data_IF_106930657319
#
_entry.id   IF_106930657319
#
_cell.length_a   1.000
_cell.length_b   1.000
_cell.length_c   1.000
_cell.angle_alpha   90.00
_cell.angle_beta   90.00
_cell.angle_gamma   90.00
#
_symmetry.space_group_name_H-M   'P 1'
#
loop_
_entity.id
_entity.type
_entity.pdbx_description
1 polymer ?
#
# COMPACT_ATOMS: atom_id res chain seq x y z
N UNK A 1 -0.65 -9.86 -18.67
CA UNK A 1 0.29 -9.42 -19.02
C UNK A 1 1.28 -10.40 -18.46
N UNK A 2 2.74 -10.42 -19.59
CA UNK A 2 3.75 -11.01 -18.66
C UNK A 2 4.70 -10.54 -17.82
N UNK A 3 5.06 -11.53 -16.84
CA UNK A 3 5.74 -10.94 -15.29
C UNK A 3 7.64 -10.51 -16.26
N UNK A 4 8.29 -9.58 -15.98
CA UNK A 4 9.29 -9.23 -16.56
C UNK A 4 10.29 -8.91 -15.06
N UNK A 5 11.39 -9.46 -14.87
CA UNK A 5 12.34 -9.59 -14.03
C UNK A 5 13.74 -8.72 -14.02
N UNK A 6 13.68 -7.54 -13.46
CA UNK A 6 15.06 -6.82 -13.47
C UNK A 6 15.59 -7.26 -11.82
N UNK A 7 16.85 -7.26 -12.31
CA UNK A 7 18.44 -7.69 -11.37
C UNK A 7 18.72 -5.96 -11.48
N UNK A 8 19.12 -5.45 -10.06
CA UNK A 8 20.05 -4.54 -10.27
C UNK A 8 21.34 -5.39 -10.09
N UNK A 9 22.79 -4.49 -10.01
CA UNK A 9 23.99 -4.68 -9.67
C UNK A 9 23.78 -5.55 -7.82
N UNK A 10 23.43 -4.63 -7.10
CA UNK A 10 22.52 -5.05 -5.66
C UNK A 10 22.31 -5.96 -5.31
N UNK A 11 21.85 -6.72 -6.11
CA UNK A 11 21.22 -8.00 -6.13
C UNK A 11 19.64 -8.16 -5.88
N UNK A 12 19.12 -7.18 -5.67
CA UNK A 12 17.77 -7.00 -5.52
C UNK A 12 17.33 -7.23 -6.98
N UNK A 13 15.72 -8.22 -6.63
CA UNK A 13 14.87 -8.34 -8.33
C UNK A 13 13.91 -7.57 -8.08
N UNK A 14 13.33 -6.62 -9.19
CA UNK A 14 12.10 -6.17 -9.45
C UNK A 14 11.26 -7.21 -10.25
N UNK A 15 9.71 -7.01 -10.22
CA UNK A 15 9.12 -7.61 -11.13
C UNK A 15 8.18 -6.98 -11.67
N UNK A 16 7.88 -6.90 -12.99
CA UNK A 16 6.65 -5.79 -13.67
C UNK A 16 6.02 -6.49 -14.75
N UNK A 17 4.91 -6.24 -14.73
CA UNK A 17 3.69 -6.47 -15.60
C UNK A 17 4.28 -5.81 -16.63
N UNK A 18 4.50 -6.35 -18.03
CA UNK A 18 5.07 -6.01 -19.24
C UNK A 18 3.56 -5.57 -20.28
N UNK A 19 3.30 -4.55 -21.18
CA UNK A 19 2.10 -4.56 -22.16
C UNK A 19 2.66 -5.70 -23.31
N UNK A 20 1.47 -6.52 -23.00
CA UNK A 20 1.82 -7.52 -24.49
C UNK A 20 1.79 -7.35 -25.30
N UNK A 21 0.79 -6.23 -26.15
CA UNK A 21 0.70 -5.36 -26.78
C UNK A 21 1.49 -4.79 -27.61
N UNK A 22 2.90 -3.97 -26.60
CA UNK A 22 3.57 -3.27 -26.75
C UNK A 22 4.85 -4.10 -27.15
N UNK A 23 5.25 -5.22 -26.39
CA UNK A 23 6.88 -5.70 -26.84
C UNK A 23 6.47 -6.69 -27.72
N UNK A 24 5.66 -6.50 -28.62
CA UNK A 24 5.48 -7.29 -30.25
C UNK A 24 5.85 -6.31 -30.96
N UNK A 25 5.95 -4.98 -30.84
CA UNK A 25 6.09 -3.93 -31.76
C UNK A 25 7.41 -2.91 -31.82
N UNK A 26 7.74 -2.97 -32.93
CA UNK A 26 8.77 -2.06 -33.53
C UNK A 26 8.74 -1.00 -32.72
N UNK A 27 8.13 0.00 -32.24
CA UNK A 27 7.67 1.61 -31.47
C UNK A 27 6.87 1.42 -30.41
N UNK A 28 7.11 1.54 -29.20
CA UNK A 28 6.78 1.40 -27.77
C UNK A 28 5.05 2.67 -28.25
N UNK A 29 3.74 2.60 -27.91
CA UNK A 29 2.79 3.35 -28.06
C UNK A 29 1.84 3.24 -26.76
N UNK A 30 2.42 2.00 -25.83
CA UNK A 30 1.53 2.37 -24.59
C UNK A 30 1.82 3.16 -23.63
N UNK A 31 1.25 3.75 -22.97
CA UNK A 31 1.87 5.10 -21.85
C UNK A 31 2.25 4.57 -20.96
N UNK A 32 1.83 3.06 -20.26
CA UNK A 32 2.43 2.42 -18.86
C UNK A 32 3.80 1.78 -19.27
N UNK A 33 4.17 1.54 -20.26
CA UNK A 33 4.84 0.34 -20.90
C UNK A 33 5.15 -1.04 -19.63
N UNK A 34 5.79 -0.47 -18.28
CA UNK A 34 5.90 -1.26 -17.00
C UNK A 34 4.84 -1.06 -16.04
N UNK A 35 4.17 -1.60 -15.41
CA UNK A 35 3.41 -1.92 -13.80
C UNK A 35 4.45 -2.24 -13.36
N UNK A 36 4.72 -1.80 -11.68
CA UNK A 36 5.77 -2.87 -10.79
C UNK A 36 4.50 -3.76 -10.37
N UNK A 37 4.99 -5.01 -10.15
CA UNK A 37 3.97 -5.98 -10.09
C UNK A 37 3.69 -6.41 -8.27
N UNK A 38 4.71 -6.32 -7.70
CA UNK A 38 4.85 -6.43 -6.53
C UNK A 38 3.82 -5.48 -5.86
N UNK A 39 3.86 -3.82 -6.17
CA UNK A 39 3.08 -2.62 -6.19
C UNK A 39 1.75 -2.99 -6.15
N UNK A 40 1.60 -3.28 -7.42
CA UNK A 40 0.31 -3.40 -8.05
C UNK A 40 -0.77 -4.92 -6.86
N UNK A 41 0.36 -5.62 -6.90
CA UNK A 41 -0.25 -7.12 -5.82
C UNK A 41 -0.75 -6.83 -4.67
N UNK A 42 -0.19 -5.60 -4.05
CA UNK A 42 0.05 -5.35 -3.02
C UNK A 42 -1.69 -4.52 -2.46
N UNK A 43 -1.83 -3.72 -3.50
CA UNK A 43 -2.81 -2.83 -3.82
C UNK A 43 -4.10 -3.47 -3.96
N UNK A 44 -4.02 -4.48 -5.17
CA UNK A 44 -5.21 -5.29 -5.07
C UNK A 44 -4.93 -5.85 -3.33
N UNK A 45 -4.51 -6.65 -2.67
CA UNK A 45 -4.42 -7.19 -1.31
C UNK A 45 -4.76 -6.65 -0.16
N UNK A 46 -4.57 -5.03 -0.46
CA UNK A 46 -5.11 -4.16 0.70
C UNK A 46 -6.56 -3.52 0.33
N UNK A 47 -6.93 -3.49 -1.15
CA UNK A 47 -8.03 -3.14 -1.52
C UNK A 47 -9.46 -4.25 -1.11
N UNK A 48 -9.00 -5.18 -1.72
CA UNK A 48 -10.14 -6.72 -1.11
C UNK A 48 -10.30 -6.70 0.31
N UNK A 49 -8.89 -6.66 0.92
CA UNK A 49 -9.41 -6.35 2.77
C UNK A 49 -10.17 -5.26 3.24
N UNK A 50 -9.42 -4.81 2.79
CA UNK A 50 -10.98 -2.86 2.56
C UNK A 50 -12.31 -3.60 3.03
N UNK A 51 -12.27 -3.72 1.14
CA UNK A 51 -14.03 -4.55 0.59
C UNK A 51 -14.36 -5.19 1.70
N UNK A 52 -14.01 -6.34 2.23
CA UNK A 52 -14.02 -7.45 2.98
C UNK A 52 -14.89 -6.60 4.54
N UNK A 53 -13.81 -5.44 5.19
CA UNK A 53 -14.28 -5.07 6.16
C UNK A 53 -15.58 -4.04 6.16
N UNK A 54 -15.91 -3.40 4.75
CA UNK A 54 -16.84 -2.47 5.30
C UNK A 54 -17.71 -3.20 3.94
N UNK A 55 -18.96 -3.49 4.68
CA UNK A 55 -19.96 -3.99 3.83
C UNK A 55 -20.55 -2.61 2.66
N UNK A 56 -20.93 -1.59 3.06
CA UNK A 56 -21.36 -0.26 2.98
C UNK A 56 -20.61 0.30 1.42
N UNK A 57 -19.02 -0.38 1.65
CA UNK A 57 -18.41 -0.28 0.04
C UNK A 57 -18.65 -0.85 -1.01
N UNK A 58 -18.98 -2.34 -0.53
CA UNK A 58 -19.02 -3.05 -1.21
C UNK A 58 -20.52 -3.11 -1.88
N UNK A 59 -21.67 -2.40 -1.04
CA UNK A 59 -23.08 -2.21 -1.82
C UNK A 59 -22.95 -1.14 -2.69
N UNK A 60 -21.93 0.30 -2.51
CA UNK A 60 -21.67 1.21 -3.58
C UNK A 60 -21.10 0.90 -4.74
N UNK A 61 -20.33 -0.25 -4.53
CA UNK A 61 -19.33 -0.73 -5.70
C UNK A 61 -20.19 -1.98 -6.79
N UNK A 62 -21.28 -2.38 -5.82
CA UNK A 62 -22.13 -3.69 -7.00
C UNK A 62 -23.69 -2.60 -6.62
N UNK A 63 -24.14 -2.20 -7.82
CA UNK A 63 -24.91 -1.97 -7.87
C UNK A 63 -26.53 -2.11 -7.70
N UNK A 64 -27.46 -1.82 -7.52
CA UNK A 64 -28.34 -2.63 -7.29
C UNK A 64 -29.06 -4.12 -6.55
N UNK A 65 -28.91 -4.84 -7.72
CA UNK A 65 -29.02 -6.24 -6.42
C UNK A 65 -28.15 -6.82 -5.38
N UNK A 66 -27.04 -6.32 -5.51
CA UNK A 66 -26.43 -6.55 -4.30
C UNK A 66 -26.12 -5.76 -2.72
N UNK A 67 -27.05 -5.02 -3.45
CA UNK A 67 -27.10 -3.16 -2.29
C UNK A 67 -28.14 -3.74 -1.06
N UNK A 68 -29.20 -4.93 -1.88
CA UNK A 68 -30.34 -5.25 -0.83
C UNK A 68 -29.62 -6.30 0.10
N UNK A 69 -29.05 -7.31 -0.58
CA UNK A 69 -27.92 -8.38 -0.02
C UNK A 69 -26.77 -8.11 0.96
N UNK A 70 -27.05 -6.78 0.61
CA UNK A 70 -25.26 -6.14 1.48
C UNK A 70 -25.32 -5.41 2.97
N UNK A 71 -26.70 -4.70 2.81
CA UNK A 71 -27.10 -3.73 3.73
C UNK A 71 -28.20 -4.20 4.62
N UNK A 72 -28.14 -5.74 4.84
CA UNK A 72 -28.63 -6.40 6.05
C UNK A 72 -27.12 -6.65 6.93
N UNK A 73 -27.79 -6.54 8.34
CA UNK A 73 -26.95 -6.68 10.03
C UNK A 73 -25.97 -8.07 9.82
N UNK A 74 -26.65 -9.34 8.98
CA UNK A 74 -26.06 -10.24 8.69
C UNK A 74 -25.42 -10.48 7.58
N UNK A 75 -25.51 -9.41 6.60
CA UNK A 75 -24.10 -9.50 5.46
C UNK A 75 -23.22 -8.63 6.45
N UNK A 76 -23.26 -7.57 7.26
CA UNK A 76 -22.32 -7.26 7.87
C UNK A 76 -21.45 -8.10 8.75
N UNK A 77 -22.31 -8.79 9.54
CA UNK A 77 -21.33 -9.54 10.41
C UNK A 77 -20.63 -11.10 10.17
N UNK A 78 -21.15 -11.25 8.82
CA UNK A 78 -20.26 -11.72 7.83
C UNK A 78 -19.42 -11.45 7.23
N UNK A 79 -19.39 -10.39 6.67
CA UNK A 79 -18.19 -9.61 6.12
C UNK A 79 -17.03 -9.42 7.07
N UNK A 80 -17.21 -9.14 8.48
CA UNK A 80 -16.57 -8.98 9.64
C UNK A 80 -15.39 -9.89 9.77
N UNK A 81 -15.87 -11.22 9.74
CA UNK A 81 -15.93 -12.77 9.97
C UNK A 81 -15.20 -13.21 8.98
N UNK A 82 -14.94 -12.69 7.83
CA UNK A 82 -14.54 -12.82 6.56
C UNK A 82 -12.80 -11.96 6.45
N UNK A 83 -13.52 -11.11 7.23
CA UNK A 83 -12.09 -9.90 7.30
C UNK A 83 -10.78 -10.32 8.18
N UNK A 84 -11.21 -10.86 9.49
CA UNK A 84 -10.53 -11.45 10.94
C UNK A 84 -9.85 -13.07 10.25
N UNK A 85 -10.64 -13.53 9.14
CA UNK A 85 -10.25 -15.03 8.49
C UNK A 85 -8.69 -14.44 7.37
N UNK A 86 -9.28 -13.46 6.59
CA UNK A 86 -8.50 -12.99 5.55
C UNK A 86 -7.10 -11.81 6.35
N UNK A 87 -7.41 -11.73 7.33
CA UNK A 87 -6.20 -11.14 8.12
C UNK A 87 -5.23 -12.43 8.35
N UNK A 88 -5.76 -13.33 8.67
CA UNK A 88 -5.00 -15.41 9.05
C UNK A 88 -4.93 -16.24 7.96
N UNK A 89 -5.31 -15.96 6.57
CA UNK A 89 -5.12 -16.97 6.07
C UNK A 89 -3.92 -17.03 5.29
N UNK A 90 -2.94 -18.22 4.74
CA UNK A 90 -2.06 -18.04 4.02
C UNK A 90 -1.83 -17.46 2.73
N UNK A 91 -1.02 -17.29 2.32
CA UNK A 91 -0.80 -16.77 0.88
C UNK A 91 -1.42 -17.19 -0.37
N UNK A 92 -1.20 -18.29 -0.41
CA UNK A 92 -1.66 -19.21 -1.36
C UNK A 92 -3.72 -19.14 -1.34
N UNK A 93 -4.28 -19.45 0.00
CA UNK A 93 -5.58 -18.96 -0.05
C UNK A 93 -6.07 -17.52 -0.27
N UNK A 94 -5.17 -16.68 -0.25
CA UNK A 94 -5.64 -15.65 -0.96
C UNK A 94 -5.42 -15.46 -1.96
N UNK A 95 -4.69 -15.76 -2.97
CA UNK A 95 -4.14 -15.69 -3.92
C UNK A 95 -5.83 -16.51 -4.86
N UNK A 96 -6.05 -17.60 -4.28
CA UNK A 96 -7.09 -18.54 -4.90
C UNK A 96 -8.38 -17.56 -4.60
N UNK A 97 -8.84 -16.74 -3.37
CA UNK A 97 -10.20 -15.74 -3.34
C UNK A 97 -9.83 -14.34 -4.44
N UNK A 98 -8.47 -13.69 -4.64
CA UNK A 98 -8.51 -13.22 -5.59
C UNK A 98 -8.79 -13.28 -6.52
N UNK A 99 -8.07 -14.95 -7.23
CA UNK A 99 -8.77 -15.09 -8.78
C UNK A 99 -9.99 -15.33 -8.74
N UNK A 100 -10.84 -15.74 -7.82
CA UNK A 100 -12.26 -15.96 -7.88
C UNK A 100 -12.91 -14.58 -7.88
N UNK A 101 -12.60 -13.47 -6.90
CA UNK A 101 -13.35 -12.77 -7.03
C UNK A 101 -13.01 -11.27 -8.20
N UNK A 102 -11.88 -11.83 -8.64
CA UNK A 102 -11.33 -10.49 -9.88
C UNK A 102 -12.03 -11.14 -11.33
N UNK A 103 -12.66 -10.13 -11.76
CA UNK A 103 -11.99 -10.39 -13.42
C UNK A 103 -11.32 -10.18 -14.25
N UNK A 104 -11.43 -8.97 -13.89
CA UNK A 104 -10.21 -8.39 -14.44
C UNK A 104 -9.43 -7.07 -13.64
N UNK A 105 -8.36 -6.65 -13.86
CA UNK A 105 -7.97 -5.44 -13.57
C UNK A 105 -7.45 -4.08 -14.57
N UNK A 106 -7.90 -3.16 -14.65
CA UNK A 106 -7.77 -2.26 -15.57
C UNK A 106 -6.24 -1.13 -15.01
N UNK A 107 -5.28 -1.12 -15.40
CA UNK A 107 -4.37 0.50 -15.06
C UNK A 107 -4.53 0.90 -15.79
N UNK A 108 -4.20 2.25 -15.41
CA UNK A 108 -4.16 3.51 -16.27
C UNK A 108 -2.91 4.50 -15.75
N UNK A 109 -2.66 5.69 -16.10
CA UNK A 109 -1.49 6.17 -15.33
C UNK A 109 -1.83 6.89 -13.99
N UNK A 110 -3.27 6.92 -13.82
CA UNK A 110 -3.19 7.86 -12.76
C UNK A 110 -4.68 6.92 -11.94
N UNK A 111 -4.67 6.23 -12.08
CA UNK A 111 -5.73 5.09 -11.79
C UNK A 111 -5.58 3.66 -12.08
N UNK A 112 -6.42 2.81 -11.14
CA UNK A 112 -6.24 1.30 -11.60
C UNK A 112 -7.83 0.88 -11.33
N UNK A 113 -8.61 0.37 -12.43
CA UNK A 113 -9.95 -0.06 -12.36
C UNK A 113 -9.71 -1.76 -11.82
N UNK A 114 -10.22 -2.18 -10.52
CA UNK A 114 -10.62 -3.85 -10.42
C UNK A 114 -12.31 -3.57 -10.63
N UNK A 115 -12.19 -4.96 -11.45
CA UNK A 115 -13.70 -5.30 -12.12
C UNK A 115 -14.17 -6.80 -11.29
N UNK A 116 -15.06 -6.70 -10.62
CA UNK A 116 -14.91 -8.52 -9.51
C UNK A 116 -16.18 -9.34 -10.61
N UNK A 117 -16.17 -10.38 -10.30
CA UNK A 117 -17.01 -11.13 -10.39
C UNK A 117 -18.40 -11.21 -9.43
N UNK A 118 -19.45 -10.82 -9.39
CA UNK A 118 -21.01 -10.38 -8.95
C UNK A 118 -21.03 -11.82 -8.31
N UNK A 119 -21.14 -12.94 -8.74
CA UNK A 119 -20.59 -14.31 -8.57
C UNK A 119 -19.73 -14.54 -7.80
N UNK A 120 -18.77 -14.28 -7.79
CA UNK A 120 -17.87 -14.16 -6.65
C UNK A 120 -17.96 -14.00 -5.37
N UNK A 121 -18.72 -12.60 -5.70
CA UNK A 121 -18.85 -11.81 -4.54
C UNK A 121 -20.41 -12.79 -3.38
N UNK A 122 -21.27 -13.19 -3.98
CA UNK A 122 -22.22 -13.62 -3.52
C UNK A 122 -21.88 -15.68 -2.78
N UNK A 123 -20.52 -16.51 -3.85
CA UNK A 123 -20.40 -17.32 -3.07
C UNK A 123 -19.08 -16.98 -1.97
N UNK A 124 -18.83 -16.48 -1.96
CA UNK A 124 -17.70 -15.58 -0.98
C UNK A 124 -18.97 -15.71 0.08
N UNK A 125 -20.02 -14.73 0.32
CA UNK A 125 -21.09 -14.20 0.94
C UNK A 125 -21.78 -15.71 1.68
N UNK A 126 -21.70 -16.98 0.91
CA UNK A 126 -22.55 -17.97 1.32
C UNK A 126 -21.53 -18.59 1.96
N UNK A 127 -20.72 -18.77 1.62
CA UNK A 127 -19.57 -19.58 2.36
C UNK A 127 -19.55 -18.68 3.77
N UNK A 128 -19.64 -17.63 4.06
CA UNK A 128 -19.85 -17.10 5.51
C UNK A 128 -20.70 -17.50 6.21
N UNK A 129 -21.56 -18.60 5.65
CA UNK A 129 -22.88 -18.61 6.13
C UNK A 129 -24.23 -17.98 5.99
N UNK A 130 -24.22 -17.30 4.63
CA UNK A 130 -25.51 -16.55 4.40
C UNK A 130 -26.18 -16.77 3.23
N UNK A 131 -27.42 -17.78 3.58
CA UNK A 131 -28.29 -17.74 2.41
C UNK A 131 -28.67 -17.08 0.96
N UNK A 132 -28.47 -16.70 0.75
CA UNK A 132 -28.98 -15.48 -0.63
C UNK A 132 -28.97 -16.28 -2.18
N UNK A 133 -30.56 -16.52 -2.43
CA UNK A 133 -30.35 -16.85 -3.59
C UNK A 133 -30.70 -15.39 -4.73
N UNK A 134 -29.44 -15.17 -5.01
CA UNK A 134 -29.55 -14.05 -6.63
C UNK A 134 -30.47 -14.98 -7.55
N UNK A 135 -31.44 -14.19 -8.47
CA UNK A 135 -31.78 -15.13 -9.62
C UNK A 135 -30.98 -14.82 -10.86
N UNK A 136 -30.06 -16.24 -11.36
CA UNK A 136 -29.01 -15.78 -11.89
C UNK A 136 -29.23 -15.29 -13.41
N UNK A 137 -30.13 -14.56 -13.53
CA UNK A 137 -30.68 -13.76 -14.46
C UNK A 137 -30.08 -12.26 -15.15
N UNK A 138 -28.90 -12.02 -14.22
CA UNK A 138 -28.17 -11.20 -14.60
C UNK A 138 -26.76 -10.90 -14.46
N UNK A 139 -26.48 -11.82 -15.87
CA UNK A 139 -24.73 -12.08 -16.04
C UNK A 139 -24.24 -10.33 -16.08
N UNK A 140 -24.48 -9.35 -16.08
CA UNK A 140 -24.14 -8.10 -16.24
C UNK A 140 -23.91 -7.01 -15.07
N UNK A 141 -24.34 -6.93 -13.75
CA UNK A 141 -23.73 -6.56 -12.94
C UNK A 141 -22.13 -6.76 -12.89
N UNK A 142 -21.73 -5.29 -13.19
CA UNK A 142 -20.25 -4.99 -13.22
C UNK A 142 -20.03 -4.55 -12.01
N UNK A 143 -19.51 -5.11 -11.07
CA UNK A 143 -18.86 -4.26 -9.63
C UNK A 143 -17.90 -4.15 -10.04
N UNK A 144 -17.49 -2.34 -10.19
CA UNK A 144 -15.96 -1.71 -10.24
C UNK A 144 -15.77 -0.65 -9.22
N UNK A 145 -14.51 -1.33 -8.59
CA UNK A 145 -13.65 -0.50 -7.94
C UNK A 145 -12.53 -0.03 -8.48
N UNK A 146 -12.63 1.61 -8.84
CA UNK A 146 -11.93 3.25 -9.02
C UNK A 146 -10.68 3.20 -7.73
N UNK A 147 -9.56 2.81 -7.67
CA UNK A 147 -8.57 3.67 -7.03
C UNK A 147 -7.52 4.50 -7.62
N UNK A 148 -7.41 5.97 -7.34
CA UNK A 148 -6.51 6.55 -7.85
C UNK A 148 -5.08 6.58 -7.39
N UNK A 149 -4.10 6.08 -8.33
CA UNK A 149 -2.99 5.67 -7.96
C UNK A 149 -2.06 6.43 -8.90
N UNK A 150 -0.81 7.24 -8.73
CA UNK A 150 -0.04 7.64 -9.45
C UNK A 150 1.39 6.51 -10.44
N UNK A 151 1.67 6.26 -10.88
CA UNK A 151 2.98 5.79 -12.04
C UNK A 151 3.97 6.56 -11.74
N UNK A 152 5.07 6.57 -10.79
CA UNK A 152 6.21 7.63 -10.89
C UNK A 152 7.52 6.37 -11.77
N UNK A 153 8.30 7.64 -12.13
CA UNK A 153 9.22 6.86 -13.05
C UNK A 153 10.78 7.61 -12.19
N UNK A 154 11.53 6.42 -12.33
CA UNK A 154 12.64 7.57 -11.54
C UNK A 154 14.13 6.39 -11.97
N UNK A 155 14.80 7.08 -12.55
CA UNK A 155 15.93 5.84 -12.67
C UNK A 155 16.04 4.63 -13.12
N UNK A 156 14.85 4.45 -14.55
CA UNK A 156 14.55 3.31 -15.01
C UNK A 156 13.56 2.18 -14.32
N UNK A 157 13.30 2.66 -12.70
CA UNK A 157 12.48 2.36 -11.87
C UNK A 157 11.06 2.73 -12.26
N UNK A 158 9.85 2.28 -12.25
CA UNK A 158 8.55 2.52 -12.39
C UNK A 158 7.86 2.27 -10.57
N UNK A 159 8.19 3.18 -10.07
CA UNK A 159 7.07 2.31 -8.64
C UNK A 159 5.72 3.64 -8.86
N UNK A 160 4.78 2.56 -8.02
CA UNK A 160 2.81 3.02 -7.71
C UNK A 160 2.80 3.48 -6.43
N UNK A 161 1.88 4.51 -6.37
CA UNK A 161 1.69 5.15 -5.24
C UNK A 161 0.25 5.27 -5.24
N UNK A 162 -0.89 4.84 -4.39
CA UNK A 162 -1.89 4.86 -4.05
C UNK A 162 -2.91 6.37 -3.50
N UNK A 163 -3.21 6.73 -3.84
CA UNK A 163 -3.89 8.38 -2.98
C UNK A 163 -4.45 7.54 -1.84
N UNK A 164 -5.37 6.61 -1.59
CA UNK A 164 -6.87 6.31 -1.06
C UNK A 164 -6.46 5.44 -0.23
N UNK A 165 -5.23 4.90 -0.41
CA UNK A 165 -4.53 3.78 1.54
C UNK A 165 -4.00 5.62 2.24
N UNK A 166 -4.84 5.35 3.64
CA UNK A 166 -4.48 6.35 4.36
C UNK A 166 -2.66 5.81 4.81
N UNK A 167 -1.65 4.72 3.75
CA UNK A 167 -0.77 5.05 3.84
C UNK A 167 -0.39 6.06 2.46
N UNK A 168 -0.55 7.11 2.74
CA UNK A 168 0.01 8.38 1.83
C UNK A 168 1.38 7.41 1.81
N UNK A 169 2.17 7.40 0.01
CA UNK A 169 2.73 6.92 -0.26
C UNK A 169 4.36 7.23 0.84
N UNK A 170 4.60 6.81 2.10
CA UNK A 170 5.74 6.64 3.17
C UNK A 170 6.97 7.36 2.33
N UNK A 171 6.84 8.58 2.35
CA UNK A 171 8.20 9.18 1.66
C UNK A 171 9.16 8.78 2.75
N UNK A 172 10.07 8.13 2.19
CA UNK A 172 11.97 7.74 2.89
C UNK A 172 12.01 8.55 4.45
N UNK A 173 11.67 9.89 4.51
CA UNK A 173 11.66 10.45 5.85
C UNK A 173 10.75 10.09 6.65
N UNK A 174 9.39 9.40 6.31
CA UNK A 174 8.28 9.18 7.08
C UNK A 174 8.61 7.64 7.50
N UNK A 175 9.68 6.88 6.54
CA UNK A 175 10.06 5.55 6.92
C UNK A 175 11.31 5.95 7.91
N UNK A 176 11.80 7.04 8.32
CA UNK A 176 13.02 6.91 8.90
C UNK A 176 12.48 7.54 9.86
N UNK A 177 11.31 8.02 9.89
CA UNK A 177 11.41 9.12 11.32
C UNK A 177 10.24 7.49 12.52
N UNK A 178 9.30 6.76 11.37
CA UNK A 178 9.33 5.43 12.44
C UNK A 178 9.83 5.07 12.93
N UNK A 179 10.73 4.77 11.97
CA UNK A 179 12.38 3.34 12.39
C UNK A 179 12.88 4.08 13.38
N UNK A 180 13.26 5.64 13.81
CA UNK A 180 14.35 6.63 14.49
C UNK A 180 12.91 6.19 16.00
N UNK A 181 11.33 6.67 15.82
CA UNK A 181 10.91 6.43 17.04
C UNK A 181 10.58 4.83 17.62
N UNK A 182 10.41 3.92 16.64
CA UNK A 182 10.61 2.57 17.48
C UNK A 182 11.83 2.26 18.14
N UNK A 183 13.23 2.40 17.22
CA UNK A 183 14.43 1.60 17.82
C UNK A 183 14.79 2.63 19.16
N UNK A 184 14.23 4.52 18.98
CA UNK A 184 14.06 4.83 20.44
C UNK A 184 13.63 4.25 21.74
N UNK A 185 12.63 3.91 21.01
CA UNK A 185 11.43 2.78 21.99
C UNK A 185 12.06 1.54 22.36
N UNK A 186 12.89 0.81 21.73
CA UNK A 186 13.02 -0.62 22.20
C UNK A 186 14.41 -0.31 22.61
N UNK A 187 15.33 1.08 22.86
CA UNK A 187 16.21 1.43 24.03
C UNK A 187 16.08 1.73 25.02
N UNK A 188 14.22 2.53 25.09
CA UNK A 188 13.98 2.99 26.53
C UNK A 188 13.06 1.89 27.43
N UNK A 189 12.68 0.58 26.21
CA UNK A 189 12.06 -0.55 26.82
C UNK A 189 13.75 -1.58 27.43
N UNK A 190 14.22 -1.15 27.08
CA UNK A 190 15.41 -2.32 27.38
C UNK A 190 15.24 -3.75 26.45
N UNK A 191 14.67 -3.60 25.40
CA UNK A 191 14.45 -4.49 24.09
C UNK A 191 16.03 -4.85 23.37
N UNK A 192 16.42 -3.50 23.19
CA UNK A 192 18.08 -3.45 22.61
C UNK A 192 18.28 -2.76 23.47
N UNK A 193 19.54 -3.27 23.89
CA UNK A 193 20.79 -2.37 25.02
C UNK A 193 21.98 -2.09 24.25
N UNK A 194 21.92 -2.28 23.32
CA UNK A 194 22.82 -1.65 22.44
C UNK A 194 22.76 -1.34 20.98
N UNK A 195 23.14 -0.11 20.69
CA UNK A 195 23.12 0.66 18.80
C UNK A 195 23.21 -0.56 17.97
N UNK A 196 24.59 -1.55 18.39
CA UNK A 196 24.66 -2.45 17.31
C UNK A 196 23.62 -3.61 17.07
N UNK A 197 23.05 -3.75 18.02
CA UNK A 197 21.35 -4.84 18.00
C UNK A 197 20.34 -4.13 17.30
N UNK A 198 20.31 -2.67 17.47
CA UNK A 198 19.43 -1.79 16.23
C UNK A 198 19.53 -2.15 14.55
N UNK A 199 20.69 -1.87 14.85
CA UNK A 199 21.46 -1.55 13.52
C UNK A 199 21.42 -3.20 12.84
N UNK A 200 21.58 -4.17 13.45
CA UNK A 200 21.42 -5.78 13.41
C UNK A 200 19.76 -5.90 12.65
N UNK A 201 18.98 -5.71 13.73
CA UNK A 201 17.58 -5.85 13.24
C UNK A 201 16.93 -5.36 12.22
N UNK A 202 17.42 -3.88 11.60
CA UNK A 202 16.77 -3.03 10.76
C UNK A 202 18.18 -2.82 9.37
N UNK A 203 19.37 -4.12 9.40
CA UNK A 203 19.94 -4.22 8.35
C UNK A 203 20.48 -2.84 8.25
N UNK A 204 20.97 -2.10 9.14
CA UNK A 204 21.49 -0.99 8.50
C UNK A 204 23.18 -1.02 9.04
N UNK A 205 24.02 -0.07 8.65
CA UNK A 205 25.14 0.69 9.69
C UNK A 205 25.07 0.72 10.73
N UNK A 206 25.90 0.74 11.75
CA UNK A 206 25.88 1.17 12.67
C UNK A 206 25.98 2.96 13.10
N UNK A 207 26.43 3.61 12.09
CA UNK A 207 26.64 5.19 12.04
C UNK A 207 25.23 5.20 11.48
N UNK A 208 24.85 4.67 10.41
CA UNK A 208 23.73 5.03 9.70
C UNK A 208 22.31 4.69 11.15
N UNK A 209 22.21 3.80 11.38
CA UNK A 209 21.36 3.78 12.81
C UNK A 209 21.38 4.92 13.61
N UNK A 210 22.42 4.69 13.93
CA UNK A 210 22.86 6.45 15.31
C UNK A 210 22.11 7.39 14.59
N UNK A 211 22.43 7.77 13.21
CA UNK A 211 21.96 8.79 12.42
C UNK A 211 20.76 8.75 12.49
N UNK A 212 19.30 7.77 12.19
CA UNK A 212 18.53 7.56 11.66
C UNK A 212 17.64 7.67 13.24
N UNK A 213 18.28 7.11 14.06
CA UNK A 213 17.66 7.70 15.79
C UNK A 213 17.80 8.79 16.32
N UNK A 214 18.24 9.54 15.37
CA UNK A 214 18.39 11.15 16.41
C UNK A 214 17.52 11.73 15.52
N UNK A 215 16.94 11.60 14.48
CA UNK A 215 15.51 11.93 14.24
C UNK A 215 14.33 12.03 15.25
N UNK A 216 14.33 11.31 15.84
CA UNK A 216 12.91 10.45 17.25
C UNK A 216 13.35 11.98 18.32
N UNK A 217 14.31 12.99 18.18
CA UNK A 217 14.53 14.57 18.60
C UNK A 217 14.09 15.28 17.83
N UNK A 218 13.19 15.23 17.08
CA UNK A 218 13.27 16.94 16.36
C UNK A 218 11.67 17.03 17.04
N UNK A 219 11.72 18.55 16.80
CA UNK A 219 10.99 18.72 17.41
C UNK A 219 8.94 18.71 16.84
N UNK A 220 8.27 18.56 17.41
CA UNK A 220 7.23 17.90 17.32
C UNK A 220 6.46 18.72 16.23
N UNK A 221 6.31 19.82 15.57
CA UNK A 221 5.84 20.68 14.99
C UNK A 221 6.31 20.45 13.43
N UNK A 222 8.01 20.05 13.91
CA UNK A 222 8.53 19.64 12.20
C UNK A 222 8.27 18.23 11.88
N UNK A 223 7.73 17.48 12.68
CA UNK A 223 7.50 15.96 12.66
C UNK A 223 5.90 15.94 12.35
N UNK A 224 4.95 16.91 12.77
CA UNK A 224 3.77 17.35 12.25
C UNK A 224 3.56 17.83 10.67
N UNK A 225 5.00 18.55 10.25
CA UNK A 225 4.69 19.23 9.16
C UNK A 225 5.43 18.08 8.03
N UNK A 226 6.02 17.52 8.49
CA UNK A 226 7.10 16.22 7.69
C UNK A 226 5.56 15.72 7.43
N UNK A 227 4.50 15.12 8.49
CA UNK A 227 3.29 13.66 8.30
C UNK A 227 2.28 14.51 7.46
N UNK A 228 2.51 15.69 7.13
CA UNK A 228 1.65 16.80 6.53
C UNK A 228 1.83 16.55 5.43
N UNK A 229 3.38 16.82 4.78
CA UNK A 229 3.56 16.60 3.53
C UNK A 229 3.76 17.92 3.17
N UNK A 230 4.02 19.43 4.44
CA UNK A 230 3.99 20.30 4.24
C UNK A 230 5.51 20.75 4.47
N UNK A 231 6.26 20.47 4.64
CA UNK A 231 8.13 20.40 4.79
C UNK A 231 8.65 21.38 3.41
N UNK A 232 9.21 22.23 3.60
CA UNK A 232 10.30 23.08 2.39
C UNK A 232 10.59 21.67 1.52
N UNK A 233 11.10 22.27 0.51
CA UNK A 233 11.62 21.37 -0.40
C UNK A 233 13.29 21.35 -0.07
N UNK A 234 14.09 22.60 0.59
CA UNK A 234 14.78 22.42 1.58
C UNK A 234 15.39 21.13 2.42
N UNK A 235 14.26 20.88 3.37
CA UNK A 235 14.24 19.84 4.48
C UNK A 235 14.39 18.45 3.56
N UNK A 236 15.64 18.04 3.41
CA UNK A 236 16.17 16.35 2.81
C UNK A 236 16.20 15.92 4.08
N UNK A 237 15.83 14.50 3.74
CA UNK A 237 16.32 13.37 4.99
C UNK A 237 17.74 13.54 5.02
N UNK A 238 18.35 13.58 3.94
CA UNK A 238 19.87 13.44 3.92
C UNK A 238 20.25 14.84 4.52
N UNK A 239 19.75 15.96 4.77
CA UNK A 239 20.00 17.26 5.97
C UNK A 239 20.28 16.87 6.93
N UNK A 240 18.40 15.73 7.50
CA UNK A 240 18.18 15.86 9.17
C UNK A 240 19.27 14.55 9.47
N UNK A 241 19.85 13.84 8.83
CA UNK A 241 20.95 12.96 8.84
C UNK A 241 22.47 13.49 9.54
N UNK A 242 22.59 14.77 8.67
CA UNK A 242 23.87 14.95 9.01
C UNK A 242 24.10 15.73 10.89
N UNK A 243 23.08 15.66 11.86
CA UNK A 243 22.83 16.16 12.31
C UNK A 243 21.66 17.32 13.04
N UNK A 244 21.28 17.44 14.11
CA UNK A 244 20.14 17.61 14.54
C UNK A 244 20.42 18.55 15.99
N UNK A 245 20.09 19.60 16.12
CA UNK A 245 20.34 20.40 17.25
C UNK A 245 19.89 20.29 18.34
N UNK A 246 20.14 20.12 19.98
CA UNK A 246 19.56 19.50 20.82
C UNK A 246 18.11 20.56 21.15
N UNK A 247 18.32 21.71 21.30
CA UNK A 247 17.11 22.88 21.20
C UNK A 247 16.46 22.82 20.14
N UNK A 248 14.88 22.37 20.36
CA UNK A 248 13.79 22.88 19.17
C UNK A 248 13.72 23.83 18.41
N UNK A 249 14.16 25.25 19.14
CA UNK A 249 14.42 26.98 18.75
C UNK A 249 15.64 26.77 17.54
N UNK A 250 16.44 26.14 17.64
CA UNK A 250 17.74 25.98 16.69
C UNK A 250 17.36 25.44 15.60
N UNK A 251 16.27 24.01 15.85
CA UNK A 251 15.93 23.43 14.87
C UNK A 251 15.03 23.75 13.72
N UNK A 252 13.89 24.92 14.58
CA UNK A 252 13.02 25.78 13.80
C UNK A 252 13.82 26.87 12.69
N UNK A 253 14.98 27.46 13.27
CA UNK A 253 15.95 28.14 12.86
C UNK A 253 16.71 27.50 11.38
N UNK A 254 16.96 26.22 11.76
CA UNK A 254 17.88 25.73 11.16
C UNK A 254 16.92 24.96 9.84
N UNK A 255 15.98 24.56 9.90
CA UNK A 255 15.25 23.66 9.16
C UNK A 255 13.63 24.76 8.53
N UNK A 256 13.35 25.59 8.77
CA UNK A 256 12.55 26.42 8.57
C UNK A 256 12.73 27.90 8.38
N UNK A 257 13.96 28.45 8.45
CA UNK A 257 14.36 29.84 8.70
C UNK A 257 13.47 30.53 9.38
N UNK A 258 12.88 30.41 10.24
CA UNK A 258 12.56 31.38 11.06
C UNK A 258 13.00 31.92 12.15
#
# INVERSE_FOLDING_TARGET
MFIATATKPNGRRYEYYVCHVDEKRAHRQCPLHRVPAEALEKLLQDRIAVLLKTPTMLANICKGELRDILDTKQAGEALDGLSTIWSAMFPVEKYNIIHSLIRRVLVFENEVRIMFHAKGIVELLKEAGLDFSISTENSGVECVLTVPCKLHRSAGRVSMHSSDTGDTPRLPIHAALIQAHQGMAELISGKATTMREIAKEYKMDRSFAARTLQLANLAPDIVKMIWENRQPVSLTLDKLRRGIPDSWEEQRKLFLGE
#
